data_IF_223549883789
#
_entry.id   IF_223549883789
#
_cell.length_a   1.000
_cell.length_b   1.000
_cell.length_c   1.000
_cell.angle_alpha   90.00
_cell.angle_beta   90.00
_cell.angle_gamma   90.00
#
_symmetry.space_group_name_H-M   'P 1'
#
loop_
_entity.id
_entity.type
_entity.pdbx_description
1 polymer ?
#
# COMPACT_ATOMS: atom_id res chain seq x y z
N UNK A 1 7.31 15.15 10.94
CA UNK A 1 6.47 14.11 11.56
C UNK A 1 5.95 12.82 10.74
N UNK A 2 7.20 11.49 11.07
CA UNK A 2 6.96 10.45 10.17
C UNK A 2 6.14 10.31 9.45
N UNK A 3 4.98 9.71 9.59
CA UNK A 3 3.48 9.16 9.64
C UNK A 3 3.09 10.27 8.65
N UNK A 4 3.16 11.44 9.00
CA UNK A 4 2.63 12.60 8.10
C UNK A 4 3.33 13.12 6.52
N UNK A 5 4.57 12.82 6.88
CA UNK A 5 5.26 13.17 5.79
C UNK A 5 4.80 12.06 4.78
N UNK A 6 4.86 10.50 5.19
CA UNK A 6 4.80 9.00 4.57
C UNK A 6 3.10 9.62 4.31
N UNK A 7 1.83 9.58 4.84
CA UNK A 7 0.42 9.96 4.36
C UNK A 7 0.66 11.20 3.16
N UNK A 8 1.74 12.13 3.30
CA UNK A 8 1.84 13.03 2.65
C UNK A 8 2.94 13.31 1.72
N UNK A 9 2.69 12.07 1.13
CA UNK A 9 4.40 11.98 0.47
C UNK A 9 4.37 12.64 -0.68
N UNK A 10 3.33 12.46 -1.71
CA UNK A 10 3.22 13.65 -3.42
C UNK A 10 3.68 15.22 -2.61
N UNK A 11 3.55 16.20 -1.72
CA UNK A 11 4.08 17.23 -1.30
C UNK A 11 5.28 17.51 -0.92
N UNK A 12 5.92 16.10 -0.58
CA UNK A 12 7.36 16.36 -0.18
C UNK A 12 8.25 15.85 -1.61
N UNK A 13 7.47 14.96 -2.43
CA UNK A 13 8.23 14.35 -3.64
C UNK A 13 7.94 15.12 -5.05
N UNK A 14 6.83 16.18 -4.93
CA UNK A 14 6.14 16.99 -6.39
C UNK A 14 6.32 15.79 -8.00
N UNK A 15 6.30 13.96 -7.52
CA UNK A 15 5.99 13.89 -8.59
C UNK A 15 4.89 13.41 -9.11
N UNK A 16 5.52 13.86 -10.58
CA UNK A 16 4.13 13.93 -11.73
C UNK A 16 3.43 12.56 -11.63
N UNK A 17 3.42 11.63 -10.60
CA UNK A 17 2.88 10.53 -11.23
C UNK A 17 2.20 10.07 -9.93
N UNK A 18 2.28 11.27 -9.08
CA UNK A 18 1.51 10.85 -7.33
C UNK A 18 0.92 12.44 -7.64
N UNK A 19 0.99 12.81 -8.46
CA UNK A 19 0.17 14.24 -7.97
C UNK A 19 -1.57 14.42 -8.48
N UNK A 20 -2.00 13.24 -8.82
CA UNK A 20 -3.59 13.62 -9.48
C UNK A 20 -4.27 12.56 -8.67
N UNK A 21 -4.12 11.94 -7.52
CA UNK A 21 -5.21 11.34 -7.06
C UNK A 21 -5.53 11.74 -5.70
N UNK A 22 -6.42 12.45 -5.42
CA UNK A 22 -6.27 13.14 -4.56
C UNK A 22 -6.93 12.39 -3.22
N UNK A 23 -7.34 11.70 -3.44
CA UNK A 23 -8.09 10.41 -2.07
C UNK A 23 -7.92 9.26 -2.18
N UNK A 24 -7.70 8.49 -3.73
CA UNK A 24 -7.74 7.27 -3.64
C UNK A 24 -5.83 6.61 -3.44
N UNK A 25 -5.40 5.61 -2.93
CA UNK A 25 -4.48 5.43 -2.67
C UNK A 25 -3.74 5.04 -3.90
N UNK A 26 -2.91 5.19 -4.68
CA UNK A 26 -2.69 4.42 -6.01
C UNK A 26 -1.17 3.94 -6.02
N UNK A 27 -1.29 2.73 -6.93
CA UNK A 27 0.30 2.03 -6.83
C UNK A 27 1.74 2.57 -7.53
N UNK A 28 1.31 4.16 -7.51
CA UNK A 28 2.10 4.77 -7.93
C UNK A 28 3.10 5.54 -7.01
N UNK A 29 2.34 5.17 -5.34
CA UNK A 29 2.88 5.42 -4.44
C UNK A 29 4.45 4.82 -3.81
N UNK A 30 5.32 5.07 -3.23
CA UNK A 30 5.91 4.62 -3.04
C UNK A 30 4.97 3.38 -1.95
N UNK A 31 5.74 1.91 -2.23
CA UNK A 31 5.20 0.90 -0.56
C UNK A 31 5.10 1.07 0.77
N UNK A 32 6.08 1.84 1.26
CA UNK A 32 5.74 2.41 2.46
C UNK A 32 4.63 3.12 2.86
N UNK A 33 4.29 4.26 2.14
CA UNK A 33 3.16 5.42 1.97
C UNK A 33 2.30 4.60 1.44
N UNK A 34 1.81 3.83 0.82
CA UNK A 34 0.96 3.08 0.56
C UNK A 34 0.37 1.85 1.87
N UNK A 35 1.26 1.08 2.22
CA UNK A 35 1.09 0.87 3.61
C UNK A 35 0.69 1.59 4.48
N UNK A 36 1.28 2.95 4.86
CA UNK A 36 0.75 3.91 5.70
C UNK A 36 -0.35 4.12 5.92
N UNK A 37 -0.76 4.38 4.16
CA UNK A 37 -2.51 4.78 4.08
C UNK A 37 -3.63 4.29 4.57
N UNK A 38 -3.11 2.76 3.70
CA UNK A 38 -3.94 1.76 4.61
C UNK A 38 -4.01 1.15 5.52
N UNK A 39 -2.87 1.77 6.66
CA UNK A 39 -2.94 1.21 8.15
C UNK A 39 -4.04 2.23 8.45
N UNK A 40 -4.76 3.16 8.07
CA UNK A 40 -5.26 4.47 8.52
C UNK A 40 -6.78 3.67 8.54
N UNK A 41 -6.96 2.79 7.49
CA UNK A 41 -8.41 2.33 7.44
C UNK A 41 -8.40 1.21 8.60
N UNK A 42 -7.65 0.81 8.88
CA UNK A 42 -7.62 -0.60 10.19
C UNK A 42 -7.83 0.73 11.93
N UNK A 43 -8.28 0.03 12.78
CA UNK A 43 -8.20 0.17 13.93
C UNK A 43 -6.34 0.00 14.58
N UNK A 44 -7.00 -0.15 16.05
CA UNK A 44 -5.45 -0.28 16.25
C UNK A 44 -4.62 -1.40 16.29
N UNK A 45 -5.04 -2.65 15.93
CA UNK A 45 -4.86 -4.18 15.55
C UNK A 45 -4.75 -4.40 13.99
N UNK A 46 -4.36 -4.58 13.95
CA UNK A 46 -3.99 -5.19 11.99
C UNK A 46 -3.72 -6.44 11.65
N UNK A 47 -4.64 -7.23 11.28
CA UNK A 47 -4.21 -8.42 10.44
C UNK A 47 -3.34 -7.93 9.28
N UNK A 48 -2.04 -9.19 9.68
CA UNK A 48 -1.42 -9.27 8.24
C UNK A 48 -1.59 -9.69 7.00
N UNK A 49 -2.25 -11.07 6.86
CA UNK A 49 -2.92 -11.24 6.14
C UNK A 49 -3.83 -10.32 5.30
N UNK A 50 -4.90 -9.63 5.99
CA UNK A 50 -5.84 -9.06 5.15
C UNK A 50 -5.17 -7.65 4.68
N UNK A 51 -4.18 -7.43 5.52
CA UNK A 51 -3.05 -6.25 4.93
C UNK A 51 -2.55 -6.41 3.63
N UNK A 52 -2.19 -7.66 3.63
CA UNK A 52 -0.99 -8.11 2.69
C UNK A 52 -2.06 -8.19 1.14
N UNK A 53 -3.53 -8.80 1.40
CA UNK A 53 -4.61 -8.55 0.26
C UNK A 53 -4.69 -7.40 -0.17
N UNK A 54 -4.91 -6.22 0.29
CA UNK A 54 -5.10 -4.74 0.11
C UNK A 54 -3.93 -4.41 -0.26
N UNK A 55 -2.96 -4.61 0.18
CA UNK A 55 -1.58 -4.18 -0.74
C UNK A 55 -1.25 -4.74 -1.93
N UNK A 56 -1.67 -6.22 -2.31
CA UNK A 56 -1.47 -7.02 -3.33
C UNK A 56 -2.70 -6.32 -4.60
N UNK A 57 -4.44 -6.29 -4.11
CA UNK A 57 -5.05 -5.23 -4.29
C UNK A 57 -4.74 -4.05 -5.62
N UNK A 58 -4.05 -2.94 -4.37
CA UNK A 58 -3.52 -2.00 -5.15
C UNK A 58 -2.21 -2.19 -6.01
N UNK A 59 -1.48 -3.08 -5.74
CA UNK A 59 -0.78 -2.60 -6.39
C UNK A 59 -0.56 -3.08 -7.79
N UNK A 60 -1.45 -4.75 -8.28
CA UNK A 60 -2.13 -5.20 -9.14
C UNK A 60 -3.46 -5.06 -9.55
N UNK A 61 -3.89 -3.52 -9.06
CA UNK A 61 -4.85 -2.75 -9.58
C UNK A 61 -4.48 -2.25 -10.95
N UNK A 62 -3.60 -1.82 -11.34
CA UNK A 62 -2.92 -1.07 -13.04
C UNK A 62 -3.47 -1.65 -14.25
N UNK A 63 -4.36 -2.28 -14.13
CA UNK A 63 -5.12 -3.46 -15.29
C UNK A 63 -6.32 -3.69 -15.12
N UNK A 64 -7.36 -3.02 -14.42
CA UNK A 64 -8.75 -3.02 -14.25
C UNK A 64 -9.30 -1.80 -13.93
N UNK A 65 -9.15 -0.87 -14.76
CA UNK A 65 -10.31 -0.18 -14.89
C UNK A 65 -11.47 -0.78 -15.70
N UNK A 66 -12.61 -1.24 -14.75
CA UNK A 66 -13.85 -1.56 -15.34
C UNK A 66 -14.50 0.04 -16.06
N UNK A 67 -14.10 -0.01 -17.22
CA UNK A 67 -14.69 0.40 -18.73
C UNK A 67 -16.25 0.15 -18.44
N UNK A 68 -17.15 0.61 -18.17
CA UNK A 68 -18.17 -0.15 -18.46
C UNK A 68 -18.24 1.24 -20.13
N UNK A 69 -18.10 0.40 -21.10
CA UNK A 69 -18.38 0.58 -22.20
C UNK A 69 -17.53 0.03 -23.73
N UNK A 70 -18.06 -0.22 -24.27
CA UNK A 70 -17.62 -0.55 -25.61
C UNK A 70 -16.94 -2.27 -26.16
N UNK A 71 -16.90 -2.44 -27.10
CA UNK A 71 -16.36 -3.82 -27.50
C UNK A 71 -15.33 -3.28 -28.50
N UNK A 72 -14.27 -2.97 -28.58
CA UNK A 72 -13.10 -3.23 -29.57
C UNK A 72 -12.17 -3.66 -29.22
N UNK A 73 -11.64 -4.75 -30.03
CA UNK A 73 -10.49 -5.05 -30.20
C UNK A 73 -9.20 -4.34 -30.20
N UNK A 74 -8.69 -4.18 -29.33
CA UNK A 74 -7.15 -3.44 -29.53
C UNK A 74 -6.10 -4.52 -28.87
N UNK A 75 -5.20 -4.89 -29.28
CA UNK A 75 -4.30 -5.95 -28.30
C UNK A 75 -3.59 -5.34 -27.19
N UNK A 76 -3.69 -4.78 -25.83
CA UNK A 76 -3.42 -4.41 -25.12
C UNK A 76 -1.62 -4.94 -24.69
N UNK A 77 -0.91 -4.67 -24.80
CA UNK A 77 0.61 -4.95 -24.03
C UNK A 77 0.15 -5.00 -22.87
N UNK A 78 -0.12 -6.68 -22.38
CA UNK A 78 0.18 -6.82 -21.31
C UNK A 78 1.26 -6.44 -20.12
N UNK A 79 1.13 -5.58 -19.65
CA UNK A 79 2.31 -4.69 -18.40
C UNK A 79 2.74 -6.37 -17.69
N UNK A 80 3.45 -6.67 -17.08
CA UNK A 80 4.15 -7.21 -16.77
C UNK A 80 3.46 -7.80 -15.31
N UNK A 81 2.53 -8.85 -14.78
CA UNK A 81 1.89 -8.81 -13.98
C UNK A 81 3.01 -8.48 -12.98
N UNK A 82 3.61 -8.63 -11.49
CA UNK A 82 4.59 -8.86 -11.22
C UNK A 82 4.62 -10.65 -10.23
N UNK A 83 5.31 -11.14 -10.04
CA UNK A 83 5.41 -12.61 -9.60
C UNK A 83 5.07 -12.29 -8.13
N UNK A 84 3.96 -13.25 -7.62
CA UNK A 84 3.21 -13.28 -6.40
C UNK A 84 4.63 -13.25 -5.48
N UNK A 85 5.52 -13.50 -5.54
CA UNK A 85 6.60 -12.98 -4.49
C UNK A 85 7.72 -12.01 -4.64
N UNK A 86 7.96 -11.43 -5.68
CA UNK A 86 7.89 -9.79 -5.94
C UNK A 86 7.12 -9.07 -5.16
N UNK A 87 5.78 -9.00 -4.67
CA UNK A 87 4.90 -8.31 -4.11
C UNK A 87 4.61 -8.77 -2.57
N UNK A 88 5.04 -9.83 -2.52
CA UNK A 88 5.53 -10.29 -1.16
C UNK A 88 6.45 -9.94 0.07
N UNK A 89 8.04 -9.63 -1.12
CA UNK A 89 9.21 -8.95 -0.74
C UNK A 89 9.26 -7.87 -0.60
N UNK A 90 8.29 -6.90 -1.42
CA UNK A 90 7.60 -5.61 -1.75
C UNK A 90 7.35 -5.24 -0.11
N UNK A 91 5.78 -6.19 0.35
CA UNK A 91 5.25 -5.73 1.63
C UNK A 91 6.45 -6.34 2.71
N UNK A 92 6.71 -6.84 2.92
CA UNK A 92 7.69 -7.64 3.95
C UNK A 92 8.63 -6.22 4.16
N UNK A 93 9.36 -6.02 3.04
CA UNK A 93 10.25 -4.66 3.08
C UNK A 93 9.32 -3.46 3.55
N UNK A 94 8.42 -2.99 3.32
CA UNK A 94 7.82 -1.93 3.33
C UNK A 94 7.21 -1.99 5.16
N UNK A 95 6.97 -3.25 5.87
CA UNK A 95 6.12 -3.35 6.94
C UNK A 95 7.29 -3.20 8.18
N UNK A 96 8.75 -3.66 7.31
CA UNK A 96 9.77 -3.78 8.22
C UNK A 96 10.20 -2.19 8.02
N UNK A 97 9.92 -1.76 7.36
CA UNK A 97 10.13 -0.56 7.46
C UNK A 97 9.61 0.76 8.51
N UNK A 98 7.79 0.04 8.39
CA UNK A 98 7.18 0.95 9.11
C UNK A 98 7.60 0.51 10.66
N UNK A 99 7.95 -0.44 11.14
CA UNK A 99 8.49 -1.09 12.06
C UNK A 99 9.82 -0.34 12.73
N UNK A 100 10.64 -0.21 11.70
CA UNK A 100 12.14 0.30 12.18
C UNK A 100 11.95 2.41 12.10
N UNK A 101 10.91 2.59 11.62
CA UNK A 101 10.53 4.03 11.77
C UNK A 101 9.60 4.41 13.40
N UNK A 102 9.08 2.81 13.68
CA UNK A 102 8.54 3.49 15.45
C UNK A 102 6.90 3.45 14.83
N UNK A 103 6.36 2.80 13.84
CA UNK A 103 5.08 3.51 13.54
C UNK A 103 4.27 2.30 13.76
N UNK A 104 4.78 1.42 13.63
CA UNK A 104 4.03 -0.01 14.14
C UNK A 104 5.25 -1.54 14.92
N UNK A 105 4.49 -1.88 15.56
CA UNK A 105 4.73 -3.26 17.01
C UNK A 105 4.31 -4.43 16.13
N UNK A 106 5.74 -5.01 16.00
CA UNK A 106 5.57 -6.72 15.08
C UNK A 106 4.45 -7.23 16.11
N UNK A 107 4.17 -8.42 15.40
CA UNK A 107 3.18 -9.53 16.04
C UNK A 107 4.16 -10.40 17.04
N UNK A 108 3.55 -10.24 17.99
CA UNK A 108 4.33 -10.98 19.38
C UNK A 108 4.07 -12.85 18.96
N UNK A 109 4.93 -13.58 19.32
CA UNK A 109 4.88 -15.31 20.16
C UNK A 109 3.25 -15.58 20.11
N UNK A 110 2.32 -15.11 20.51
CA UNK A 110 1.31 -15.33 21.04
C UNK A 110 0.37 -14.85 20.24
N UNK A 111 0.65 -13.98 18.97
CA UNK A 111 -0.23 -13.84 17.81
C UNK A 111 0.68 -13.34 16.49
N UNK A 112 0.85 -14.37 15.74
CA UNK A 112 2.09 -14.12 14.77
C UNK A 112 1.16 -13.48 13.84
N UNK A 113 -0.09 -13.42 13.41
CA UNK A 113 -0.83 -12.69 12.82
C UNK A 113 -1.18 -11.17 12.53
N UNK A 114 -1.14 -10.58 13.94
CA UNK A 114 -1.58 -9.49 13.89
C UNK A 114 -0.26 -8.57 14.26
N UNK A 115 -0.67 -7.24 13.76
CA UNK A 115 0.87 -6.15 14.15
C UNK A 115 -0.40 -5.21 15.04
N UNK A 116 0.87 -4.64 15.66
CA UNK A 116 -0.49 -3.22 16.49
C UNK A 116 0.29 -1.99 16.20
N UNK A 117 -0.49 -0.70 15.73
CA UNK A 117 -0.24 0.31 15.44
C UNK A 117 -0.14 1.26 16.40
N UNK A 118 1.26 1.71 16.53
CA UNK A 118 1.64 2.24 17.76
C UNK A 118 1.83 4.14 17.70
N UNK A 119 1.53 4.46 16.37
CA UNK A 119 1.33 5.94 16.19
C UNK A 119 0.02 6.24 15.00
N UNK A 120 -0.89 6.85 16.02
CA UNK A 120 -1.97 7.20 15.13
C UNK A 120 -1.82 9.13 15.11
N UNK A 121 -1.98 9.43 13.81
CA UNK A 121 -2.22 10.45 13.53
C UNK A 121 -3.03 11.19 14.33
N UNK A 122 -2.85 13.16 14.52
CA UNK A 122 -3.87 13.58 15.23
C UNK A 122 -4.89 13.79 14.31
#
# INVERSE_FOLDING_TARGET
>A
MVQLDLLKSQSSLNCSCCSRNGIAVSASLHDTSVMCNLAQEYGDVINLHDWYLSFDGIINSKGKSKLVGSPSKKKSKATPQQSGAMIQARFCRAVTELQITGLLRMPSKRRPDLVQRIAFGP
#
